data_IF_205519731557
#
_entry.id   IF_205519731557
#
_cell.length_a   1.000
_cell.length_b   1.000
_cell.length_c   1.000
_cell.angle_alpha   90.00
_cell.angle_beta   90.00
_cell.angle_gamma   90.00
#
_symmetry.space_group_name_H-M   'P 1'
#
loop_
_entity.id
_entity.type
_entity.pdbx_description
1 polymer ?
#
# COMPACT_ATOMS: atom_id res chain seq x y z
N UNK A 1 56.13 69.22 54.59
CA UNK A 1 55.50 69.73 56.50
C UNK A 1 54.71 68.77 56.24
N UNK A 2 54.21 67.88 57.10
CA UNK A 2 52.98 66.87 57.17
C UNK A 2 52.03 67.93 57.52
N UNK A 3 50.86 67.71 57.54
CA UNK A 3 49.72 67.58 58.81
C UNK A 3 48.50 66.58 58.08
N UNK A 4 48.26 65.82 59.39
CA UNK A 4 47.37 64.27 59.46
C UNK A 4 46.12 64.89 59.73
N UNK A 5 45.26 64.21 58.39
CA UNK A 5 44.12 63.37 58.99
C UNK A 5 42.94 63.82 59.73
N UNK A 6 41.80 63.60 59.50
CA UNK A 6 40.72 63.34 59.74
C UNK A 6 39.32 62.32 59.34
N UNK A 7 39.32 61.16 60.20
CA UNK A 7 38.48 60.22 60.33
C UNK A 7 36.90 60.44 60.45
N UNK A 8 35.74 59.73 59.51
CA UNK A 8 34.67 60.01 59.82
C UNK A 8 34.07 58.45 59.37
N UNK A 9 33.41 58.19 59.87
CA UNK A 9 32.73 56.71 60.23
C UNK A 9 31.59 56.15 59.59
N UNK A 10 31.49 55.35 58.16
CA UNK A 10 30.21 54.91 57.87
C UNK A 10 29.22 54.05 58.29
N UNK A 11 28.41 54.22 58.71
CA UNK A 11 27.19 53.33 59.31
C UNK A 11 26.09 52.74 58.69
N UNK A 12 26.35 51.44 58.70
CA UNK A 12 25.16 51.10 57.60
C UNK A 12 23.88 51.40 58.15
N UNK A 13 23.05 50.93 57.01
CA UNK A 13 21.63 51.01 56.71
C UNK A 13 21.31 49.87 55.93
N UNK A 14 20.68 49.02 56.66
CA UNK A 14 19.90 47.78 56.60
C UNK A 14 18.81 48.06 55.83
N UNK A 15 18.74 47.50 54.30
CA UNK A 15 17.55 47.36 54.27
C UNK A 15 17.52 46.41 52.71
N UNK A 16 16.64 44.77 52.14
CA UNK A 16 17.39 44.04 51.26
C UNK A 16 16.79 44.51 50.06
N UNK A 17 17.45 45.30 49.48
CA UNK A 17 17.25 45.37 47.86
C UNK A 17 17.05 43.42 46.79
N UNK A 18 15.79 43.90 46.22
CA UNK A 18 15.64 42.28 45.34
C UNK A 18 16.54 42.39 44.03
N UNK A 19 17.12 41.46 43.53
CA UNK A 19 17.59 41.51 42.28
C UNK A 19 16.22 41.69 40.89
N UNK A 20 17.20 42.78 40.33
CA UNK A 20 16.08 43.43 39.14
C UNK A 20 16.30 42.68 37.80
N UNK A 21 14.62 42.13 37.27
CA UNK A 21 14.58 40.56 36.24
C UNK A 21 14.54 41.90 35.26
N UNK A 22 14.63 43.23 35.21
CA UNK A 22 14.08 43.72 33.93
C UNK A 22 15.10 43.81 32.82
N UNK A 23 16.47 42.66 32.52
CA UNK A 23 17.03 42.25 31.43
C UNK A 23 16.49 41.26 30.98
N UNK A 24 15.87 39.94 31.30
CA UNK A 24 15.20 39.41 30.52
C UNK A 24 13.97 39.36 29.71
N UNK A 25 12.71 40.38 30.27
CA UNK A 25 11.84 41.34 29.29
C UNK A 25 12.47 41.76 28.12
N UNK A 26 13.25 42.47 28.32
CA UNK A 26 14.36 43.71 27.26
C UNK A 26 14.36 42.98 26.26
N UNK A 27 15.61 41.12 26.42
CA UNK A 27 15.73 40.38 25.31
C UNK A 27 15.18 39.75 24.77
N UNK A 28 13.15 39.27 25.67
CA UNK A 28 12.03 38.81 25.12
C UNK A 28 11.45 39.57 23.88
N UNK A 29 11.20 40.92 24.19
CA UNK A 29 10.72 41.37 23.75
C UNK A 29 11.41 42.51 22.10
N UNK A 30 13.14 42.45 22.22
CA UNK A 30 13.69 42.71 20.93
C UNK A 30 13.67 41.27 20.08
N UNK A 31 13.62 40.27 20.21
CA UNK A 31 13.64 39.43 20.07
C UNK A 31 12.13 38.73 19.11
N UNK A 32 10.97 39.46 19.91
CA UNK A 32 9.83 39.35 18.87
C UNK A 32 9.79 40.62 18.11
N UNK A 33 10.33 41.65 18.02
CA UNK A 33 10.34 42.58 17.50
C UNK A 33 11.02 42.38 16.20
N UNK A 34 12.44 41.68 16.31
CA UNK A 34 13.28 41.20 15.32
C UNK A 34 12.32 40.05 14.09
N UNK A 35 11.68 38.92 15.05
CA UNK A 35 10.55 38.22 14.40
C UNK A 35 9.99 38.70 13.78
N UNK A 36 9.31 39.75 14.56
CA UNK A 36 7.70 40.59 13.28
C UNK A 36 8.58 41.08 12.23
N UNK A 37 9.81 41.69 12.30
CA UNK A 37 10.63 42.35 11.05
C UNK A 37 11.25 41.00 10.25
N UNK A 38 11.20 39.74 10.11
CA UNK A 38 11.82 38.73 9.59
C UNK A 38 10.26 38.39 8.68
N UNK A 39 9.31 38.34 9.53
CA UNK A 39 8.00 38.08 9.08
C UNK A 39 8.12 38.91 7.66
N UNK A 40 7.57 39.89 8.28
CA UNK A 40 6.81 41.05 7.24
C UNK A 40 8.13 41.23 5.95
N UNK A 41 9.51 41.03 6.15
CA UNK A 41 10.51 41.07 5.15
C UNK A 41 9.79 39.90 4.03
N UNK A 42 9.85 38.39 4.30
CA UNK A 42 9.32 37.50 3.94
C UNK A 42 7.62 37.52 3.39
N UNK A 43 6.73 38.48 3.92
CA UNK A 43 5.54 38.32 3.35
C UNK A 43 6.00 39.32 1.95
N UNK A 44 6.31 40.11 2.27
CA UNK A 44 6.30 41.27 1.08
C UNK A 44 7.35 41.00 0.12
N UNK A 45 8.51 39.82 0.46
CA UNK A 45 8.74 38.81 -0.85
C UNK A 45 7.78 38.48 -1.51
N UNK A 46 7.15 37.61 -0.91
CA UNK A 46 6.12 36.37 -1.27
C UNK A 46 5.17 37.36 -2.39
N UNK A 47 4.88 38.38 -1.40
CA UNK A 47 3.95 39.41 -1.97
C UNK A 47 4.38 39.89 -3.76
N UNK A 48 5.63 40.23 -3.64
CA UNK A 48 5.80 40.79 -5.02
C UNK A 48 6.52 39.36 -6.17
N UNK A 49 6.22 38.43 -5.33
CA UNK A 49 6.77 36.76 -6.22
C UNK A 49 5.58 36.61 -6.84
N UNK A 50 3.90 36.77 -5.88
CA UNK A 50 2.75 36.48 -6.38
C UNK A 50 2.36 37.69 -7.16
N UNK A 51 2.65 38.92 -7.25
CA UNK A 51 2.42 39.93 -8.37
C UNK A 51 2.92 39.70 -9.47
N UNK A 52 4.52 39.00 -9.56
CA UNK A 52 4.90 39.47 -10.39
C UNK A 52 4.48 37.87 -11.19
N UNK A 53 3.67 36.58 -10.43
CA UNK A 53 3.56 35.62 -11.49
C UNK A 53 1.80 35.60 -11.98
N UNK A 54 1.17 36.54 -11.20
CA UNK A 54 0.20 37.08 -11.84
C UNK A 54 -0.14 38.02 -13.38
N UNK A 55 1.30 38.70 -13.02
CA UNK A 55 1.31 39.72 -14.61
C UNK A 55 1.89 38.36 -15.13
N UNK A 56 2.86 37.32 -15.03
CA UNK A 56 3.64 36.27 -16.10
C UNK A 56 1.89 35.10 -16.52
N UNK A 57 0.83 35.53 -15.42
CA UNK A 57 -0.24 34.63 -15.87
C UNK A 57 -0.71 35.26 -17.10
N UNK A 58 -1.33 36.58 -16.73
CA UNK A 58 -2.15 37.99 -17.39
C UNK A 58 -0.81 37.53 -18.82
N UNK A 59 -0.17 37.72 -19.46
CA UNK A 59 0.62 37.50 -20.43
C UNK A 59 0.49 36.60 -21.31
N UNK A 60 0.87 34.92 -20.37
CA UNK A 60 0.48 33.86 -21.34
C UNK A 60 -0.83 33.89 -21.62
N UNK A 61 -2.30 34.35 -20.74
CA UNK A 61 -3.50 34.40 -20.89
C UNK A 61 -3.92 35.31 -22.41
N UNK A 62 -3.07 36.15 -22.40
CA UNK A 62 -3.44 37.09 -23.36
C UNK A 62 -2.96 36.42 -24.24
N UNK A 63 -1.51 35.93 -24.47
CA UNK A 63 -0.94 35.51 -25.84
C UNK A 63 -1.60 34.05 -25.76
N UNK A 64 -2.29 33.21 -24.96
CA UNK A 64 -3.12 32.16 -25.49
C UNK A 64 -4.60 32.31 -26.04
N UNK A 65 -4.88 33.62 -25.78
CA UNK A 65 -6.04 34.09 -26.42
C UNK A 65 -6.06 34.84 -27.84
N UNK A 66 -4.83 34.98 -28.82
CA UNK A 66 -4.04 35.46 -29.96
C UNK A 66 -4.74 34.38 -30.67
N UNK A 67 -5.23 34.51 -31.57
CA UNK A 67 -5.52 33.90 -32.86
C UNK A 67 -3.82 33.46 -33.54
N UNK A 68 -4.29 31.90 -33.69
CA UNK A 68 -3.14 31.91 -34.31
C UNK A 68 -2.69 32.17 -35.60
N UNK A 69 -1.38 32.79 -35.67
CA UNK A 69 -0.99 33.84 -36.61
C UNK A 69 -0.68 32.29 -37.98
N UNK A 70 -1.63 32.53 -39.05
CA UNK A 70 -1.01 31.97 -40.17
C UNK A 70 0.15 31.79 -40.56
N UNK A 71 1.34 30.91 -40.45
CA UNK A 71 2.59 31.10 -40.40
C UNK A 71 2.43 30.39 -41.85
N UNK A 72 2.72 31.04 -42.86
CA UNK A 72 2.92 30.06 -44.19
C UNK A 72 4.06 29.68 -44.26
N UNK A 73 4.21 28.02 -45.02
CA UNK A 73 4.57 27.39 -44.52
C UNK A 73 5.59 27.84 -44.96
N UNK A 74 6.98 27.90 -44.67
CA UNK A 74 8.21 27.81 -44.94
C UNK A 74 9.51 27.12 -43.86
N UNK A 75 10.04 26.52 -44.48
CA UNK A 75 10.58 25.38 -43.68
C UNK A 75 11.91 26.18 -42.60
N UNK A 76 11.77 25.92 -41.66
CA UNK A 76 12.36 26.31 -40.66
C UNK A 76 13.93 25.89 -41.14
N UNK A 77 14.70 26.69 -40.81
CA UNK A 77 16.61 26.68 -41.27
C UNK A 77 17.08 25.75 -40.12
N UNK A 78 17.44 24.73 -40.48
CA UNK A 78 18.02 23.59 -39.68
C UNK A 78 18.55 24.28 -38.04
N UNK A 79 18.14 23.73 -37.02
CA UNK A 79 18.35 24.54 -35.74
C UNK A 79 19.82 23.81 -35.04
N UNK A 80 20.83 25.02 -35.21
CA UNK A 80 22.20 24.58 -34.87
C UNK A 80 22.46 24.75 -33.42
N UNK A 81 22.57 23.49 -32.92
CA UNK A 81 22.22 23.32 -31.15
C UNK A 81 23.40 23.98 -30.76
N UNK A 82 24.11 24.72 -31.07
CA UNK A 82 25.30 25.24 -30.03
C UNK A 82 25.26 26.34 -29.40
N UNK A 83 24.28 27.27 -29.30
CA UNK A 83 23.75 28.61 -28.84
C UNK A 83 22.60 28.50 -27.58
N UNK A 84 21.92 27.21 -28.01
CA UNK A 84 20.53 26.64 -26.70
C UNK A 84 21.02 26.32 -25.74
N UNK A 85 20.00 26.64 -24.37
CA UNK A 85 19.67 26.46 -23.59
C UNK A 85 19.48 24.65 -23.31
N UNK A 86 19.92 24.06 -22.21
CA UNK A 86 19.45 22.37 -22.25
C UNK A 86 18.01 22.66 -22.24
N UNK A 87 17.56 23.63 -21.35
CA UNK A 87 15.98 23.40 -21.39
C UNK A 87 15.17 24.20 -22.92
N UNK A 88 15.84 25.10 -23.57
CA UNK A 88 15.21 25.13 -24.84
C UNK A 88 15.49 23.94 -25.71
N UNK A 89 16.17 22.66 -25.73
CA UNK A 89 16.47 21.99 -26.47
C UNK A 89 15.77 20.79 -26.17
N UNK A 90 15.29 21.18 -24.61
CA UNK A 90 14.32 19.79 -24.01
C UNK A 90 12.98 20.00 -24.63
N UNK A 91 12.70 21.50 -24.41
CA UNK A 91 11.18 21.98 -24.99
C UNK A 91 11.25 21.94 -26.68
N UNK A 92 12.29 22.32 -27.29
CA UNK A 92 12.20 21.93 -28.65
C UNK A 92 12.20 20.40 -29.17
N UNK A 93 12.94 19.38 -28.40
CA UNK A 93 12.78 17.96 -28.62
C UNK A 93 11.33 17.08 -28.30
N UNK A 94 10.69 18.10 -26.82
CA UNK A 94 9.40 17.84 -26.28
C UNK A 94 7.92 18.21 -27.37
N UNK A 95 8.51 19.30 -28.12
CA UNK A 95 7.45 20.20 -28.87
C UNK A 95 7.55 18.74 -30.26
N UNK A 96 8.37 18.76 -30.76
CA UNK A 96 8.81 17.55 -31.93
C UNK A 96 8.51 16.16 -31.35
N UNK A 97 8.37 15.56 -30.52
CA UNK A 97 7.62 14.53 -29.87
C UNK A 97 6.38 14.81 -29.87
N UNK A 98 5.69 15.65 -29.42
CA UNK A 98 4.23 15.79 -29.20
C UNK A 98 3.43 16.18 -30.46
N UNK A 99 4.21 16.40 -31.74
CA UNK A 99 4.06 16.83 -32.90
C UNK A 99 3.96 15.71 -33.35
N UNK A 100 4.78 14.43 -32.81
CA UNK A 100 4.72 12.68 -33.54
C UNK A 100 3.43 12.29 -33.02
N UNK A 101 3.27 12.65 -31.81
CA UNK A 101 2.13 11.81 -30.82
C UNK A 101 0.77 12.45 -31.72
N UNK A 102 0.50 13.56 -31.55
CA UNK A 102 -0.53 14.20 -32.28
C UNK A 102 -1.06 13.81 -33.80
N UNK A 103 0.71 13.77 -34.77
CA UNK A 103 0.06 13.02 -35.71
C UNK A 103 -0.02 11.68 -35.80
N UNK A 104 -0.30 10.92 -35.30
CA UNK A 104 -0.43 9.38 -35.08
C UNK A 104 -1.43 9.44 -34.42
N UNK A 105 -2.03 10.40 -33.26
CA UNK A 105 -3.40 10.31 -32.67
C UNK A 105 -4.69 11.07 -33.55
N UNK A 106 -4.42 11.96 -34.59
CA UNK A 106 -5.23 12.54 -35.73
C UNK A 106 -5.92 11.06 -36.38
N UNK A 107 -5.40 10.26 -36.59
CA UNK A 107 -6.06 9.10 -37.10
C UNK A 107 -7.34 8.67 -36.35
N UNK A 108 -7.22 8.54 -35.00
CA UNK A 108 -8.05 8.42 -34.06
C UNK A 108 -9.39 9.46 -33.22
N UNK A 109 -9.53 10.17 -34.17
CA UNK A 109 -9.93 11.86 -33.18
C UNK A 109 -10.94 12.53 -34.38
N UNK A 110 -12.01 12.22 -34.19
CA UNK A 110 -12.81 13.17 -34.60
C UNK A 110 -12.46 14.26 -35.27
N UNK A 111 -11.45 14.97 -35.80
CA UNK A 111 -11.42 16.42 -36.38
C UNK A 111 -12.76 17.37 -36.40
N UNK A 112 -12.73 18.22 -36.14
CA UNK A 112 -14.06 19.05 -36.41
C UNK A 112 -13.48 19.47 -37.86
N UNK A 113 -14.44 20.48 -38.92
CA UNK A 113 -14.56 20.38 -40.07
C UNK A 113 -12.97 21.53 -40.55
N UNK A 114 -12.85 21.90 -39.72
CA UNK A 114 -11.28 23.15 -39.94
C UNK A 114 -10.14 22.26 -39.16
N UNK A 115 -10.12 21.14 -39.04
CA UNK A 115 -9.02 20.34 -38.94
C UNK A 115 -8.00 20.53 -37.32
N UNK A 116 -8.77 20.81 -36.34
CA UNK A 116 -8.56 21.41 -35.23
C UNK A 116 -8.97 20.00 -34.09
N UNK A 117 -8.37 19.55 -33.08
CA UNK A 117 -9.28 18.85 -32.01
C UNK A 117 -10.14 19.41 -31.24
N UNK A 118 -11.27 18.06 -30.86
CA UNK A 118 -12.08 18.54 -30.62
C UNK A 118 -12.02 19.21 -29.16
N UNK A 119 -11.45 18.44 -28.51
CA UNK A 119 -11.01 19.50 -27.09
C UNK A 119 -9.13 19.33 -27.25
N UNK A 120 -8.28 20.57 -26.85
CA UNK A 120 -7.15 21.12 -26.04
C UNK A 120 -6.45 20.49 -24.75
N UNK A 121 -7.76 20.26 -24.16
CA UNK A 121 -7.48 20.03 -22.63
C UNK A 121 -8.44 19.21 -22.07
N UNK A 122 -8.46 18.60 -20.88
CA UNK A 122 -9.66 17.68 -20.34
C UNK A 122 -11.03 18.57 -19.52
N UNK A 123 -10.27 19.81 -19.57
CA UNK A 123 -11.56 20.85 -18.80
C UNK A 123 -11.74 21.58 -19.81
N UNK A 124 -12.13 21.44 -21.43
CA UNK A 124 -12.86 22.15 -22.11
C UNK A 124 -13.97 21.39 -22.72
N UNK A 125 -14.11 20.55 -21.84
CA UNK A 125 -15.68 19.76 -21.69
C UNK A 125 -16.53 20.29 -20.89
N UNK A 126 -17.89 20.41 -21.28
CA UNK A 126 -18.67 21.12 -20.80
C UNK A 126 -18.90 20.19 -19.01
N UNK A 127 -18.94 18.85 -19.05
CA UNK A 127 -18.68 18.16 -18.30
C UNK A 127 -17.75 18.14 -16.90
N UNK A 128 -16.14 18.46 -17.62
CA UNK A 128 -15.74 18.74 -16.58
C UNK A 128 -16.10 20.00 -15.66
N UNK A 129 -16.70 21.19 -16.40
CA UNK A 129 -17.06 22.52 -15.11
C UNK A 129 -18.91 21.95 -14.41
N UNK A 130 -19.07 21.14 -15.16
CA UNK A 130 -20.48 20.65 -14.09
C UNK A 130 -19.99 19.52 -13.42
N UNK A 131 -18.51 18.62 -13.16
CA UNK A 131 -18.36 17.85 -12.32
C UNK A 131 -17.67 18.80 -10.87
N UNK A 132 -17.26 19.80 -11.53
CA UNK A 132 -16.67 20.93 -10.78
C UNK A 132 -17.76 21.62 -9.76
N UNK A 133 -18.65 21.81 -10.48
CA UNK A 133 -19.63 22.51 -9.61
C UNK A 133 -20.85 21.49 -8.66
N UNK A 134 -20.90 20.10 -9.40
CA UNK A 134 -21.59 19.02 -8.55
C UNK A 134 -20.94 18.29 -7.79
N UNK A 135 -19.19 18.72 -7.25
CA UNK A 135 -18.26 18.63 -6.37
C UNK A 135 -18.60 19.64 -5.60
N UNK A 136 -18.26 21.06 -5.61
CA UNK A 136 -18.62 22.24 -4.93
C UNK A 136 -19.65 21.50 -3.59
N UNK A 137 -20.94 21.39 -4.00
CA UNK A 137 -22.32 21.07 -3.41
C UNK A 137 -21.67 19.73 -2.13
N UNK A 138 -21.28 18.93 -3.10
CA UNK A 138 -21.18 17.44 -2.50
C UNK A 138 -20.02 17.64 -1.62
N UNK A 139 -19.20 18.69 -1.55
CA UNK A 139 -18.16 18.62 -0.89
C UNK A 139 -18.48 18.18 0.69
N UNK A 140 -19.52 19.32 0.97
CA UNK A 140 -19.97 19.55 2.82
C UNK A 140 -20.39 18.21 2.83
N UNK A 141 -21.25 17.00 2.00
CA UNK A 141 -21.74 15.84 2.70
C UNK A 141 -20.54 14.70 2.52
N UNK A 142 -20.00 14.67 1.36
CA UNK A 142 -18.16 14.10 1.58
C UNK A 142 -17.33 14.50 3.06
N UNK A 143 -16.67 15.40 3.51
CA UNK A 143 -16.30 15.60 4.10
C UNK A 143 -16.81 15.31 5.32
N UNK A 144 -18.43 15.49 5.52
CA UNK A 144 -18.77 15.23 7.34
C UNK A 144 -19.01 13.33 6.72
N UNK A 145 -19.59 12.84 5.23
CA UNK A 145 -19.10 11.24 5.75
C UNK A 145 -17.39 10.84 6.35
N UNK A 146 -16.67 11.37 5.63
CA UNK A 146 -15.05 11.35 6.50
C UNK A 146 -14.73 11.07 7.88
N UNK A 147 -15.38 12.57 7.80
CA UNK A 147 -15.37 12.71 9.57
C UNK A 147 -16.14 11.89 9.99
N UNK A 148 -17.27 11.61 10.08
CA UNK A 148 -18.11 10.53 10.78
C UNK A 148 -17.28 8.59 10.63
N UNK A 149 -16.74 8.49 9.86
CA UNK A 149 -16.12 7.29 9.50
C UNK A 149 -15.02 7.15 10.41
N UNK A 150 -14.03 9.03 10.50
CA UNK A 150 -12.66 8.59 11.47
C UNK A 150 -13.01 8.69 12.70
N UNK A 151 -14.65 9.04 13.31
CA UNK A 151 -14.73 8.89 14.67
C UNK A 151 -15.40 7.60 14.87
N UNK A 152 -16.01 7.01 14.15
CA UNK A 152 -16.22 5.51 14.22
C UNK A 152 -14.92 4.47 14.23
N UNK A 153 -14.13 5.02 13.59
CA UNK A 153 -12.45 4.31 13.52
C UNK A 153 -11.77 4.37 15.11
N UNK A 154 -11.81 5.93 15.38
CA UNK A 154 -11.11 6.08 16.77
C UNK A 154 -11.80 5.56 18.08
N UNK A 155 -13.39 5.74 17.54
CA UNK A 155 -14.05 4.63 19.17
C UNK A 155 -13.69 3.49 19.13
N UNK A 156 -13.58 2.94 17.76
CA UNK A 156 -13.25 1.39 17.58
C UNK A 156 -11.92 0.79 18.47
N UNK A 157 -10.99 1.81 18.05
CA UNK A 157 -9.50 2.00 17.87
C UNK A 157 -9.48 1.65 19.42
N UNK A 158 -9.96 2.87 20.71
CA UNK A 158 -10.03 2.71 21.75
C UNK A 158 -10.90 1.54 22.48
N UNK A 159 -11.74 1.55 21.89
CA UNK A 159 -12.59 0.29 22.66
C UNK A 159 -11.69 -1.09 22.51
N UNK A 160 -11.04 -1.36 21.50
CA UNK A 160 -10.29 -2.69 20.71
C UNK A 160 -8.89 -2.46 21.80
N UNK A 161 -8.13 -1.26 21.96
CA UNK A 161 -7.48 -0.81 22.85
C UNK A 161 -7.21 -1.44 24.54
N UNK A 162 -8.31 -1.03 25.08
CA UNK A 162 -9.13 -1.19 26.60
C UNK A 162 -9.58 -2.64 26.27
N UNK A 163 -10.16 -3.13 25.89
CA UNK A 163 -10.32 -4.55 25.42
C UNK A 163 -9.19 -5.47 25.69
N UNK A 164 -8.34 -5.56 24.66
CA UNK A 164 -6.54 -5.82 24.76
C UNK A 164 -6.39 -5.51 26.07
N UNK A 165 -5.98 -5.05 26.86
CA UNK A 165 -5.55 -4.23 28.17
C UNK A 165 -6.15 -5.09 29.22
N UNK A 166 -7.42 -5.13 29.29
CA UNK A 166 -8.43 -6.25 30.54
C UNK A 166 -7.88 -7.25 30.30
N UNK A 167 -8.05 -7.82 28.65
CA UNK A 167 -7.53 -9.30 28.23
C UNK A 167 -6.39 -9.61 28.31
N UNK A 168 -5.27 -9.01 28.18
CA UNK A 168 -3.89 -8.71 28.95
C UNK A 168 -3.71 -9.26 29.83
N UNK A 169 -4.69 -8.19 30.31
CA UNK A 169 -4.34 -7.54 32.37
C UNK A 169 -5.25 -9.67 33.10
N UNK A 170 -6.14 -9.64 32.33
CA UNK A 170 -6.24 -11.53 32.72
C UNK A 170 -5.52 -12.60 32.30
N UNK A 171 -4.72 -12.50 30.95
CA UNK A 171 -4.02 -13.58 30.80
C UNK A 171 -2.51 -13.41 31.85
N UNK A 172 -2.20 -12.32 32.16
CA UNK A 172 -0.70 -12.26 32.90
C UNK A 172 -0.94 -12.88 34.07
N UNK A 173 -2.23 -12.27 34.40
CA UNK A 173 -2.73 -13.11 36.20
C UNK A 173 -2.82 -14.55 36.25
N UNK A 174 -3.38 -15.13 34.85
CA UNK A 174 -3.63 -16.22 34.86
C UNK A 174 -2.10 -17.37 34.33
N UNK A 175 -0.86 -16.32 33.70
CA UNK A 175 0.35 -17.10 33.77
C UNK A 175 0.90 -17.43 34.84
N UNK A 176 1.14 -15.97 35.44
CA UNK A 176 1.28 -15.84 37.24
C UNK A 176 0.70 -16.92 37.73
N UNK A 177 0.19 -17.50 37.80
CA UNK A 177 -0.68 -18.32 38.67
C UNK A 177 0.03 -20.03 37.87
N UNK A 178 -0.36 -19.99 36.83
CA UNK A 178 0.12 -20.96 36.25
C UNK A 178 1.69 -21.52 36.68
N UNK A 179 2.83 -20.18 36.44
CA UNK A 179 4.03 -20.33 36.60
C UNK A 179 3.93 -20.24 38.25
N UNK A 180 3.79 -20.06 39.00
CA UNK A 180 3.83 -19.38 40.35
C UNK A 180 3.20 -20.58 41.33
N UNK A 181 2.54 -21.81 39.84
CA UNK A 181 2.12 -23.50 41.11
C UNK A 181 3.60 -24.11 41.31
N UNK A 182 3.73 -24.61 42.37
CA UNK A 182 4.54 -25.59 43.24
C UNK A 182 4.95 -26.28 42.07
N UNK A 183 4.49 -27.10 41.60
CA UNK A 183 4.42 -28.29 40.60
C UNK A 183 5.19 -28.15 39.09
N UNK A 184 4.49 -26.64 38.90
CA UNK A 184 5.47 -25.84 37.49
C UNK A 184 6.96 -25.82 38.10
N UNK A 185 6.91 -24.45 39.13
CA UNK A 185 8.09 -24.63 39.93
C UNK A 185 9.43 -25.85 40.05
N UNK A 186 9.04 -26.21 40.40
CA UNK A 186 9.38 -27.78 40.66
C UNK A 186 9.80 -28.29 39.60
N UNK A 187 9.34 -28.57 38.77
CA UNK A 187 9.58 -29.21 36.86
C UNK A 187 10.65 -28.30 36.40
N UNK A 188 10.29 -26.77 36.45
CA UNK A 188 11.45 -25.96 35.94
C UNK A 188 12.73 -26.02 36.53
N UNK A 189 13.00 -26.29 37.84
CA UNK A 189 14.15 -25.89 38.61
C UNK A 189 14.88 -27.36 37.88
N UNK A 190 13.96 -28.76 38.49
CA UNK A 190 14.64 -29.76 37.97
C UNK A 190 15.33 -30.09 36.00
N UNK A 191 14.21 -29.25 35.25
CA UNK A 191 14.82 -29.05 34.23
C UNK A 191 15.42 -28.02 33.75
N UNK A 192 16.25 -27.00 34.56
CA UNK A 192 17.12 -26.09 34.88
C UNK A 192 18.66 -26.84 35.01
N UNK A 193 18.43 -27.89 36.72
CA UNK A 193 19.91 -28.58 36.77
C UNK A 193 19.55 -29.77 35.50
N UNK A 194 18.81 -29.85 34.80
CA UNK A 194 19.40 -30.65 33.81
C UNK A 194 20.29 -30.52 32.72
N UNK A 195 19.71 -28.92 32.58
CA UNK A 195 20.08 -28.52 31.60
C UNK A 195 21.56 -27.45 32.02
N UNK A 196 21.88 -27.29 33.23
CA UNK A 196 23.24 -26.78 34.04
C UNK A 196 23.87 -27.97 34.23
N UNK A 197 23.70 -29.30 34.09
CA UNK A 197 24.34 -30.14 33.93
C UNK A 197 24.90 -30.41 32.51
N UNK A 198 24.40 -30.74 31.65
CA UNK A 198 24.55 -30.41 30.20
C UNK A 198 25.64 -29.50 29.42
N UNK A 199 25.10 -27.73 30.04
CA UNK A 199 25.75 -26.81 29.76
C UNK A 199 26.35 -26.30 31.06
N UNK A 200 27.42 -26.56 31.51
CA UNK A 200 28.55 -25.76 32.66
C UNK A 200 28.04 -24.18 32.52
N UNK A 201 28.62 -23.99 31.11
CA UNK A 201 28.68 -22.52 30.64
C UNK A 201 27.54 -21.85 31.23
N UNK A 202 26.05 -22.08 31.31
CA UNK A 202 24.74 -21.62 31.35
C UNK A 202 24.93 -21.58 33.15
N UNK A 203 25.56 -22.36 33.60
CA UNK A 203 25.52 -21.99 35.56
C UNK A 203 26.39 -20.67 35.93
N UNK A 204 27.75 -20.74 35.50
CA UNK A 204 28.37 -19.83 34.92
C UNK A 204 27.99 -18.45 34.85
N UNK A 205 27.08 -18.37 33.90
CA UNK A 205 26.81 -17.46 33.26
C UNK A 205 25.84 -16.71 34.57
N UNK A 206 24.73 -17.93 35.00
CA UNK A 206 24.07 -17.45 36.20
C UNK A 206 24.32 -17.03 37.37
N UNK A 207 25.54 -17.51 38.05
CA UNK A 207 26.06 -17.24 39.23
C UNK A 207 26.68 -15.92 39.27
N UNK A 208 27.50 -15.50 37.80
CA UNK A 208 27.56 -14.62 37.83
C UNK A 208 26.50 -12.93 37.60
N UNK A 209 25.70 -13.38 36.93
CA UNK A 209 24.85 -12.23 36.90
C UNK A 209 23.64 -12.03 38.27
N UNK A 210 23.48 -13.30 38.69
CA UNK A 210 23.07 -13.50 40.05
C UNK A 210 24.19 -12.61 40.93
N UNK A 211 25.57 -12.78 41.18
CA UNK A 211 26.00 -11.87 42.10
C UNK A 211 26.37 -10.57 41.97
N UNK A 212 26.43 -10.13 40.40
CA UNK A 212 26.17 -8.69 39.65
C UNK A 212 24.58 -8.23 40.40
N UNK A 213 23.96 -8.99 40.51
CA UNK A 213 22.42 -8.65 40.68
C UNK A 213 22.20 -8.36 42.39
N UNK A 214 23.17 -9.44 42.86
CA UNK A 214 23.18 -9.22 44.55
C UNK A 214 24.21 -7.70 44.91
N UNK A 215 25.15 -8.12 44.18
CA UNK A 215 25.76 -6.87 44.29
C UNK A 215 25.35 -5.22 44.35
N UNK A 216 24.07 -5.12 43.13
CA UNK A 216 23.20 -4.50 42.74
C UNK A 216 22.09 -3.82 43.80
N UNK A 217 21.53 -5.42 44.08
CA UNK A 217 20.17 -4.92 45.15
C UNK A 217 20.61 -4.97 46.37
N UNK A 218 21.65 -5.24 46.96
CA UNK A 218 22.35 -5.29 48.39
C UNK A 218 23.01 -3.74 48.61
N UNK A 219 22.53 -2.70 47.94
CA UNK A 219 22.72 -1.46 47.48
C UNK A 219 21.57 -0.08 46.74
N UNK A 220 20.55 -0.37 47.69
CA UNK A 220 19.41 0.91 47.22
C UNK A 220 20.28 2.23 47.63
N UNK A 221 21.68 2.81 47.69
CA UNK A 221 22.01 3.74 48.03
C UNK A 221 23.39 3.77 47.34
N UNK A 222 23.91 4.38 46.24
CA UNK A 222 25.14 4.28 45.54
C UNK A 222 26.02 4.91 46.84
N UNK A 223 27.09 4.13 47.07
CA UNK A 223 27.68 4.68 48.55
C UNK A 223 29.38 5.33 47.50
N UNK A 224 29.39 5.52 46.65
CA UNK A 224 30.67 6.13 45.89
C UNK A 224 30.14 6.37 44.21
N UNK A 225 30.63 7.20 43.97
CA UNK A 225 30.50 7.83 41.84
C UNK A 225 30.28 6.61 41.20
N UNK A 226 31.46 5.75 41.51
CA UNK A 226 32.02 4.25 40.45
C UNK A 226 30.40 3.44 40.44
N UNK A 227 29.73 3.14 42.25
CA UNK A 227 28.95 2.64 42.22
C UNK A 227 27.53 2.78 41.13
N UNK A 228 27.10 4.35 41.16
CA UNK A 228 26.31 5.31 40.51
C UNK A 228 26.48 4.75 39.07
N UNK A 229 27.71 5.39 38.29
CA UNK A 229 28.12 4.68 36.90
C UNK A 229 27.48 3.30 37.02
N UNK A 230 27.98 2.46 37.54
CA UNK A 230 27.99 0.94 37.10
C UNK A 230 26.37 0.69 37.20
N UNK A 231 25.67 1.51 38.08
CA UNK A 231 23.65 1.18 37.90
C UNK A 231 23.40 1.64 36.95
N UNK A 232 24.02 2.33 36.07
CA UNK A 232 23.44 3.61 34.77
C UNK A 232 23.83 3.01 33.80
N UNK A 233 25.51 2.32 33.30
CA UNK A 233 25.22 1.52 32.79
C UNK A 233 24.66 0.18 32.58
N UNK A 234 24.40 -0.73 33.64
CA UNK A 234 23.56 -1.76 33.90
C UNK A 234 22.19 -1.47 32.97
N UNK A 235 21.51 0.14 33.25
CA UNK A 235 20.13 0.11 33.30
C UNK A 235 20.19 0.44 32.01
N UNK A 236 21.20 1.36 31.14
CA UNK A 236 21.47 1.38 30.03
C UNK A 236 21.65 0.44 29.05
N UNK A 237 22.26 -0.89 29.01
CA UNK A 237 22.23 -1.90 28.49
C UNK A 237 21.11 -2.63 28.76
N UNK A 238 20.60 -2.59 29.87
CA UNK A 238 19.22 -3.59 30.01
C UNK A 238 18.17 -2.56 28.69
N UNK A 239 18.29 -1.50 28.71
CA UNK A 239 17.38 -0.66 27.50
C UNK A 239 17.83 -0.32 26.20
N UNK A 240 19.27 -0.91 26.31
CA UNK A 240 19.79 -0.82 24.50
C UNK A 240 19.13 -2.50 24.34
N UNK A 241 19.55 -3.66 25.42
CA UNK A 241 18.68 -5.14 24.95
C UNK A 241 17.41 -4.93 24.81
N UNK A 242 16.58 -4.01 25.13
CA UNK A 242 14.96 -4.20 25.25
C UNK A 242 15.03 -3.48 23.85
N UNK A 243 15.54 -2.76 23.51
CA UNK A 243 15.04 -1.67 22.18
C UNK A 243 15.57 -2.56 20.83
N UNK A 244 16.81 -3.59 21.22
CA UNK A 244 17.38 -4.48 20.53
C UNK A 244 16.36 -5.76 19.60
N UNK A 245 15.98 -6.37 20.87
CA UNK A 245 14.60 -7.10 20.90
C UNK A 245 13.20 -6.44 20.53
N UNK A 246 13.25 -5.16 20.75
CA UNK A 246 11.70 -4.65 19.97
C UNK A 246 12.38 -4.54 18.59
N UNK A 247 13.50 -4.18 17.49
CA UNK A 247 13.77 -3.83 16.45
C UNK A 247 12.91 -5.37 16.05
N UNK A 248 13.74 -6.53 16.73
CA UNK A 248 13.64 -7.96 15.84
C UNK A 248 12.29 -8.31 16.19
N UNK A 249 11.47 -7.48 16.88
CA UNK A 249 9.81 -7.94 16.74
C UNK A 249 9.18 -7.59 15.56
N UNK A 250 8.51 -8.99 15.13
CA UNK A 250 7.53 -8.22 13.83
C UNK A 250 6.08 -7.91 14.50
N UNK A 251 6.13 -7.09 14.76
CA UNK A 251 5.10 -6.10 14.64
C UNK A 251 3.61 -6.91 13.80
N UNK A 252 2.51 -7.63 14.16
CA UNK A 252 1.87 -8.58 13.16
C UNK A 252 1.12 -7.15 12.57
N UNK A 253 0.39 -6.68 11.27
CA UNK A 253 -0.56 -5.94 10.78
C UNK A 253 -1.11 -5.99 11.67
N UNK A 254 -2.14 -4.83 12.30
CA UNK A 254 -3.33 -4.96 12.67
C UNK A 254 -4.70 -5.42 11.84
N UNK A 255 -5.25 -6.55 12.50
CA UNK A 255 -6.41 -6.64 11.57
C UNK A 255 -7.17 -5.85 10.98
N UNK A 256 -7.84 -5.99 9.46
CA UNK A 256 -8.82 -5.14 9.16
C UNK A 256 -10.05 -5.59 10.16
N UNK A 257 -11.25 -4.51 9.92
CA UNK A 257 -12.40 -5.02 10.41
C UNK A 257 -13.42 -5.45 8.86
N UNK A 258 -14.38 -6.09 9.65
CA UNK A 258 -15.16 -6.90 8.78
C UNK A 258 -15.88 -6.10 7.14
N UNK A 259 -15.88 -4.93 7.87
CA UNK A 259 -16.08 -3.47 6.02
C UNK A 259 -15.21 -3.53 5.45
N UNK A 260 -13.61 -3.62 6.13
CA UNK A 260 -12.81 -3.37 5.41
C UNK A 260 -12.09 -4.72 4.86
N UNK A 261 -12.36 -5.51 5.35
CA UNK A 261 -12.24 -7.47 5.10
C UNK A 261 -13.33 -7.72 3.79
N UNK A 262 -14.40 -7.05 3.48
CA UNK A 262 -15.13 -7.10 2.72
C UNK A 262 -14.89 -6.07 1.29
N UNK A 263 -14.27 -5.36 1.50
CA UNK A 263 -13.80 -4.87 0.35
C UNK A 263 -12.65 -5.44 -0.36
N UNK A 264 -13.18 -5.67 -1.64
CA UNK A 264 -12.38 -6.68 -2.47
C UNK A 264 -11.76 -5.53 -3.90
N UNK A 265 -10.83 -5.70 -3.74
CA UNK A 265 -10.15 -4.80 -5.02
C UNK A 265 -10.57 -5.36 -6.32
N UNK A 266 -11.53 -5.54 -7.07
CA UNK A 266 -11.46 -5.92 -8.32
C UNK A 266 -11.00 -5.16 -9.66
N UNK A 267 -9.80 -5.98 -9.65
CA UNK A 267 -8.74 -5.28 -10.69
C UNK A 267 -9.14 -6.39 -12.34
N UNK A 268 -9.87 -5.21 -13.14
CA UNK A 268 -10.40 -5.70 -14.65
C UNK A 268 -9.39 -5.27 -15.59
N UNK A 269 -7.89 -4.98 -15.36
CA UNK A 269 -6.86 -4.72 -16.24
C UNK A 269 -6.48 -6.33 -16.94
N UNK A 270 -7.04 -7.55 -16.31
CA UNK A 270 -6.42 -8.37 -17.50
C UNK A 270 -5.07 -8.94 -17.29
N UNK A 271 -4.63 -8.68 -16.09
CA UNK A 271 -3.12 -8.73 -15.59
C UNK A 271 -3.17 -10.06 -15.20
N UNK A 272 -2.50 -11.50 -15.84
CA UNK A 272 -2.50 -12.28 -15.84
C UNK A 272 -0.90 -12.11 -15.00
N UNK A 273 -0.74 -12.81 -13.54
CA UNK A 273 0.74 -12.77 -13.24
C UNK A 273 1.30 -14.13 -13.17
N UNK A 274 0.35 -15.32 -13.33
CA UNK A 274 0.93 -16.60 -13.58
C UNK A 274 -0.12 -16.98 -14.04
N UNK A 275 0.36 -17.05 -16.01
CA UNK A 275 0.06 -17.26 -17.02
C UNK A 275 -0.69 -19.22 -16.66
N UNK A 276 0.41 -20.09 -16.16
CA UNK A 276 0.64 -21.21 -16.27
C UNK A 276 -0.58 -21.59 -15.12
N UNK A 277 -0.20 -21.28 -13.59
CA UNK A 277 -1.22 -21.27 -12.75
C UNK A 277 -2.65 -21.21 -12.58
N UNK A 278 -2.97 -20.13 -13.97
CA UNK A 278 -4.88 -19.74 -14.18
C UNK A 278 -5.03 -20.34 -15.05
N UNK A 279 -4.06 -20.65 -16.10
CA UNK A 279 -4.45 -21.74 -16.68
C UNK A 279 -4.81 -23.62 -15.84
N UNK A 280 -3.96 -24.23 -15.34
CA UNK A 280 -4.36 -24.83 -14.29
C UNK A 280 -5.90 -24.78 -13.72
N UNK A 281 -5.42 -23.58 -12.50
CA UNK A 281 -7.15 -23.27 -12.21
C UNK A 281 -8.45 -23.96 -13.05
N UNK A 282 -8.09 -22.94 -14.56
CA UNK A 282 -9.39 -23.11 -15.53
C UNK A 282 -9.68 -24.47 -15.84
N UNK A 283 -8.58 -25.56 -16.27
CA UNK A 283 -8.84 -26.84 -15.68
C UNK A 283 -9.64 -27.41 -14.79
N UNK A 284 -9.72 -26.93 -13.18
CA UNK A 284 -10.06 -27.15 -12.23
C UNK A 284 -11.61 -26.97 -12.02
N UNK A 285 -11.82 -25.79 -13.17
CA UNK A 285 -13.28 -25.35 -13.08
C UNK A 285 -14.12 -26.21 -14.27
N UNK A 286 -13.37 -26.43 -15.10
CA UNK A 286 -14.20 -28.01 -16.10
C UNK A 286 -14.23 -29.05 -15.84
N UNK A 287 -14.73 -29.66 -14.38
CA UNK A 287 -15.04 -30.96 -14.25
C UNK A 287 -15.76 -31.72 -15.72
N UNK A 288 -15.30 -32.80 -15.67
CA UNK A 288 -16.18 -33.55 -16.17
C UNK A 288 -16.49 -34.81 -15.36
N UNK A 289 -17.86 -35.07 -15.44
CA UNK A 289 -18.22 -36.61 -13.54
C UNK A 289 -18.48 -37.55 -15.35
N UNK A 290 -18.15 -39.00 -14.97
CA UNK A 290 -18.17 -39.85 -15.13
C UNK A 290 -19.60 -40.34 -16.63
N UNK A 291 -20.31 -39.75 -16.32
CA UNK A 291 -21.75 -39.52 -16.16
C UNK A 291 -22.51 -38.49 -17.65
N UNK A 292 -21.47 -37.88 -17.38
CA UNK A 292 -21.38 -36.81 -18.43
C UNK A 292 -20.21 -36.98 -19.67
N UNK A 293 -19.20 -37.57 -19.31
CA UNK A 293 -18.80 -37.99 -20.14
C UNK A 293 -19.14 -39.59 -21.39
N UNK A 294 -20.31 -40.37 -20.48
CA UNK A 294 -21.12 -41.71 -21.47
C UNK A 294 -21.70 -40.77 -21.74
N UNK A 295 -22.81 -39.64 -21.76
CA UNK A 295 -23.70 -38.75 -22.44
C UNK A 295 -22.92 -38.22 -23.65
N UNK A 296 -22.38 -37.72 -23.03
CA UNK A 296 -20.88 -36.88 -24.34
C UNK A 296 -20.77 -38.03 -25.64
N UNK A 297 -20.22 -39.45 -24.82
CA UNK A 297 -19.47 -40.11 -26.10
C UNK A 297 -20.46 -40.89 -26.67
N UNK A 298 -22.25 -41.09 -25.80
CA UNK A 298 -23.11 -41.89 -26.48
C UNK A 298 -23.57 -40.67 -27.83
N UNK A 299 -23.69 -39.68 -27.19
CA UNK A 299 -24.41 -38.78 -28.49
C UNK A 299 -23.48 -38.08 -29.42
N UNK A 300 -22.15 -38.33 -28.90
CA UNK A 300 -21.45 -37.91 -30.17
C UNK A 300 -21.18 -39.22 -31.20
N UNK A 301 -21.26 -40.18 -30.87
CA UNK A 301 -21.11 -41.43 -31.93
C UNK A 301 -22.95 -41.33 -32.59
N UNK A 302 -23.80 -40.69 -32.18
CA UNK A 302 -25.07 -40.64 -32.84
C UNK A 302 -24.87 -39.47 -33.91
N UNK A 303 -24.32 -38.38 -33.20
CA UNK A 303 -24.19 -37.42 -34.23
C UNK A 303 -22.64 -37.02 -34.44
N UNK A 304 -21.70 -36.97 -35.10
CA UNK A 304 -20.45 -36.99 -34.90
C UNK A 304 -20.61 -35.10 -35.36
N UNK A 305 -19.49 -34.46 -34.74
CA UNK A 305 -19.42 -33.19 -34.57
C UNK A 305 -20.30 -32.12 -34.36
N UNK A 306 -21.65 -32.82 -34.26
CA UNK A 306 -22.77 -32.11 -33.80
C UNK A 306 -22.35 -31.52 -32.14
N UNK A 307 -21.46 -30.59 -31.87
CA UNK A 307 -21.67 -30.20 -30.44
C UNK A 307 -22.71 -29.48 -29.92
N UNK A 308 -23.19 -28.39 -31.02
CA UNK A 308 -24.62 -27.82 -30.33
C UNK A 308 -25.09 -28.49 -30.19
N UNK A 309 -25.89 -29.70 -30.52
CA UNK A 309 -26.58 -30.43 -30.44
C UNK A 309 -26.35 -32.08 -29.01
N UNK A 310 -25.32 -31.71 -28.86
CA UNK A 310 -24.59 -32.40 -28.27
C UNK A 310 -24.59 -32.41 -26.42
N UNK A 311 -24.52 -30.21 -26.53
CA UNK A 311 -24.35 -29.58 -25.48
C UNK A 311 -25.98 -29.61 -24.65
N UNK A 312 -26.63 -29.70 -25.52
CA UNK A 312 -28.44 -29.65 -25.11
C UNK A 312 -28.84 -31.19 -24.18
N UNK A 313 -27.72 -32.17 -24.00
CA UNK A 313 -28.12 -33.26 -23.18
C UNK A 313 -27.31 -32.95 -22.01
N UNK A 314 -26.18 -32.21 -21.94
CA UNK A 314 -25.45 -31.49 -20.64
C UNK A 314 -26.14 -30.04 -20.02
N UNK A 315 -26.58 -30.40 -19.34
CA UNK A 315 -27.25 -29.06 -18.65
C UNK A 315 -26.10 -27.89 -17.74
N UNK A 316 -24.90 -28.54 -17.45
CA UNK A 316 -23.81 -27.79 -17.13
C UNK A 316 -23.04 -27.94 -17.80
N UNK A 317 -22.84 -28.10 -18.98
CA UNK A 317 -21.72 -27.83 -20.01
C UNK A 317 -22.16 -27.07 -21.37
N UNK A 318 -21.41 -26.22 -21.83
CA UNK A 318 -21.46 -25.51 -22.88
C UNK A 318 -21.12 -26.33 -23.66
N UNK A 319 -21.34 -25.44 -25.10
CA UNK A 319 -20.97 -25.79 -26.18
C UNK A 319 -19.42 -25.65 -26.39
N UNK A 320 -19.25 -24.65 -26.06
CA UNK A 320 -17.20 -24.20 -25.80
C UNK A 320 -16.64 -25.18 -25.29
N UNK A 321 -16.89 -26.02 -23.81
CA UNK A 321 -16.69 -26.55 -22.85
C UNK A 321 -16.84 -27.99 -23.92
N UNK A 322 -18.13 -28.23 -24.50
CA UNK A 322 -17.90 -29.58 -25.30
C UNK A 322 -17.00 -29.60 -26.33
N UNK A 323 -16.35 -28.50 -27.33
CA UNK A 323 -15.52 -28.59 -28.21
C UNK A 323 -14.10 -28.88 -27.39
N UNK A 324 -13.48 -28.41 -25.77
CA UNK A 324 -12.85 -28.39 -25.47
C UNK A 324 -12.50 -29.56 -25.18
N UNK A 325 -13.81 -30.29 -24.64
CA UNK A 325 -13.30 -31.68 -23.82
C UNK A 325 -13.11 -32.52 -25.35
N UNK A 326 -13.45 -32.54 -26.63
CA UNK A 326 -13.38 -33.32 -27.42
C UNK A 326 -12.37 -33.34 -27.81
N UNK A 327 -11.45 -31.87 -27.86
CA UNK A 327 -9.92 -32.05 -28.33
C UNK A 327 -9.18 -32.75 -27.35
N UNK A 328 -9.62 -32.75 -25.89
CA UNK A 328 -8.64 -33.18 -24.86
C UNK A 328 -8.83 -34.63 -25.02
N UNK A 329 -10.02 -35.46 -25.24
CA UNK A 329 -10.66 -36.30 -25.03
C UNK A 329 -10.01 -37.43 -26.08
N UNK A 330 -10.39 -36.97 -27.49
CA UNK A 330 -10.27 -37.42 -28.93
C UNK A 330 -9.17 -38.90 -29.10
N UNK A 331 -7.79 -38.52 -28.61
CA UNK A 331 -6.94 -39.58 -28.82
C UNK A 331 -6.85 -40.39 -27.89
N UNK A 332 -7.33 -39.91 -26.40
CA UNK A 332 -7.46 -40.90 -25.55
C UNK A 332 -8.88 -41.97 -25.56
N UNK A 333 -9.87 -41.44 -25.64
CA UNK A 333 -11.01 -42.45 -26.17
C UNK A 333 -11.12 -42.87 -28.11
N UNK A 334 -9.79 -42.14 -28.60
CA UNK A 334 -10.22 -42.65 -29.76
C UNK A 334 -11.85 -43.03 -31.17
N UNK A 335 -12.09 -41.37 -30.88
CA UNK A 335 -13.67 -41.64 -31.15
C UNK A 335 -13.43 -41.93 -32.85
N UNK A 336 -12.67 -41.86 -33.76
CA UNK A 336 -12.40 -42.24 -34.77
C UNK A 336 -12.35 -43.81 -35.37
N UNK A 337 -11.94 -44.49 -34.72
CA UNK A 337 -11.95 -45.92 -34.31
C UNK A 337 -13.36 -46.81 -34.02
N UNK A 338 -14.49 -45.64 -32.89
CA UNK A 338 -15.76 -45.74 -32.11
C UNK A 338 -16.56 -45.75 -33.23
N UNK A 339 -16.54 -44.46 -34.04
CA UNK A 339 -17.14 -44.15 -35.72
C UNK A 339 -17.10 -45.39 -36.31
N UNK A 340 -15.95 -45.70 -37.39
CA UNK A 340 -15.85 -46.70 -37.76
C UNK A 340 -16.37 -48.32 -37.06
N UNK A 341 -16.49 -48.51 -36.20
CA UNK A 341 -17.18 -49.62 -35.42
C UNK A 341 -18.67 -49.58 -35.41
N UNK A 342 -19.09 -48.59 -35.56
CA UNK A 342 -20.87 -48.56 -35.60
C UNK A 342 -21.15 -47.91 -36.70
N UNK A 343 -20.47 -47.30 -38.17
CA UNK A 343 -20.99 -47.29 -39.22
C UNK A 343 -20.87 -49.03 -39.91
N UNK A 344 -19.63 -49.81 -39.62
CA UNK A 344 -19.54 -51.34 -39.71
C UNK A 344 -21.20 -51.77 -39.12
N UNK A 345 -21.22 -51.98 -38.11
CA UNK A 345 -22.96 -52.48 -37.53
C UNK A 345 -23.90 -52.32 -37.83
N UNK A 346 -23.76 -50.82 -37.98
CA UNK A 346 -25.15 -50.37 -39.20
C UNK A 346 -25.03 -50.88 -40.30
N UNK A 347 -24.02 -50.71 -41.09
CA UNK A 347 -24.12 -51.65 -42.28
C UNK A 347 -24.79 -53.11 -42.33
N UNK A 348 -23.75 -54.22 -41.26
CA UNK A 348 -24.37 -55.24 -40.91
C UNK A 348 -25.74 -55.32 -40.89
N UNK A 349 -26.10 -54.71 -39.60
CA UNK A 349 -27.77 -54.67 -39.61
C UNK A 349 -28.63 -54.57 -41.37
N UNK A 350 -28.62 -53.40 -41.76
CA UNK A 350 -29.20 -53.23 -42.66
C UNK A 350 -28.94 -54.20 -43.73
N UNK A 351 -27.75 -54.97 -43.65
CA UNK A 351 -27.68 -56.19 -44.83
C UNK A 351 -29.05 -57.66 -44.26
N UNK A 352 -28.43 -57.27 -42.98
CA UNK A 352 -29.69 -58.57 -42.12
C UNK A 352 -30.85 -58.49 -42.48
N UNK A 353 -31.64 -56.86 -42.39
CA UNK A 353 -32.84 -56.75 -42.30
C UNK A 353 -33.24 -56.71 -44.26
N UNK A 354 -32.21 -56.24 -44.74
CA UNK A 354 -32.29 -56.66 -46.29
C UNK A 354 -32.87 -58.22 -46.66
N UNK A 355 -31.81 -59.03 -46.29
CA UNK A 355 -31.99 -60.28 -46.64
C UNK A 355 -32.88 -61.42 -45.50
N UNK A 356 -33.69 -60.43 -44.49
CA UNK A 356 -34.79 -60.96 -44.29
C UNK A 356 -35.91 -60.71 -44.68
N UNK A 357 -36.04 -58.96 -45.47
CA UNK A 357 -37.18 -59.14 -46.31
C UNK A 357 -37.12 -59.84 -47.44
N UNK A 358 -35.54 -60.32 -48.03
CA UNK A 358 -35.37 -61.27 -49.28
C UNK A 358 -36.16 -62.46 -49.03
N UNK A 359 -36.03 -62.69 -47.70
CA UNK A 359 -36.79 -64.54 -47.44
C UNK A 359 -38.23 -63.90 -46.95
N UNK A 360 -38.67 -63.22 -47.03
CA UNK A 360 -40.09 -62.88 -46.49
C UNK A 360 -41.06 -63.00 -47.81
N UNK A 361 -40.55 -62.50 -49.10
CA UNK A 361 -41.36 -62.79 -50.55
C UNK A 361 -40.97 -63.92 -50.70
#
# INVERSE_FOLDING_TARGET
LQQESMYNPQVEAISPTLPSDDKDEKSSKDELLQSINTMDREIAKLESQINKLQRTQQKLEFEAKKPPEEKSSTPEPSLDFRHHSIAQIIYAENRKKAEGAHTLLSKFGALLDNGSPLYNQPSDTGVFHENKRRFITFKKRLVLHFKRRQHAKRIRERYLTERYDQMMSTWVKKMEKVEGSAKRRARDAKLRENFEKIFPELKKHREEKERQVMNSRGVSYARSEADLEQIMDGLHEQEEEDKKMRRYAVIPPMMLDARQRSLRFLNNNGLMEDSKAEYQEAKLSNIWTEPEKAIFKEKYLQHPKSFAFIATFLERKTLTECVHYYYMSKKKENYKELLRKQSVKRKKMHRVRKDEMFQRN
#
